data_IF_749335938491
#
_entry.id   IF_749335938491
#
_cell.length_a   1.000
_cell.length_b   1.000
_cell.length_c   1.000
_cell.angle_alpha   90.00
_cell.angle_beta   90.00
_cell.angle_gamma   90.00
#
_symmetry.space_group_name_H-M   'P 1'
#
loop_
_entity.id
_entity.type
_entity.pdbx_description
1 polymer ?
#
# COMPACT_ATOMS: atom_id res chain seq x y z
N UNK A 1 -15.28 15.85 -14.42
CA UNK A 1 -15.12 15.16 -13.30
C UNK A 1 -16.65 14.67 -12.47
N UNK A 2 -16.72 13.07 -12.13
CA UNK A 2 -17.55 12.98 -11.38
C UNK A 2 -17.49 13.26 -10.35
N UNK A 3 -18.17 13.40 -9.17
CA UNK A 3 -17.95 13.24 -7.75
C UNK A 3 -17.14 11.86 -6.80
N UNK A 4 -16.50 11.87 -5.99
CA UNK A 4 -16.31 10.42 -5.49
C UNK A 4 -17.56 9.78 -5.13
N UNK A 5 -18.13 8.63 -6.34
CA UNK A 5 -19.18 8.10 -5.59
C UNK A 5 -18.87 6.87 -5.26
N UNK A 6 -19.56 5.96 -4.86
CA UNK A 6 -19.53 4.73 -4.32
C UNK A 6 -19.73 4.08 -5.34
N UNK A 7 -18.19 2.72 -4.56
CA UNK A 7 -17.43 1.71 -5.44
C UNK A 7 -18.13 1.87 -7.28
N UNK A 8 -18.04 2.28 -7.98
CA UNK A 8 -18.74 2.46 -9.02
C UNK A 8 -18.46 0.91 -10.03
N UNK A 9 -19.90 0.25 -10.50
CA UNK A 9 -19.60 -1.27 -10.33
C UNK A 9 -18.77 -1.60 -11.96
N UNK A 10 -18.77 -0.04 -12.80
CA UNK A 10 -18.39 -0.49 -13.83
C UNK A 10 -16.83 -0.28 -13.56
N UNK A 11 -16.17 -0.09 -12.83
CA UNK A 11 -15.13 0.10 -12.35
C UNK A 11 -14.78 -1.41 -11.12
N UNK A 12 -15.21 -1.27 -10.53
CA UNK A 12 -15.07 -2.54 -9.48
C UNK A 12 -15.53 -3.28 -9.03
N UNK A 13 -15.64 -3.92 -10.10
CA UNK A 13 -16.27 -5.26 -10.82
C UNK A 13 -15.46 -6.68 -10.14
N UNK A 14 -17.08 -7.68 -9.40
CA UNK A 14 -16.57 -8.24 -8.57
C UNK A 14 -17.19 -9.36 -9.40
N UNK A 15 -17.03 -10.88 -8.74
CA UNK A 15 -18.16 -11.99 -9.38
C UNK A 15 -19.76 -11.59 -8.94
N UNK A 16 -19.50 -10.83 -7.92
CA UNK A 16 -21.36 -10.67 -7.17
C UNK A 16 -22.00 -9.61 -8.32
N UNK A 17 -20.99 -8.81 -8.59
CA UNK A 17 -21.95 -7.39 -9.78
C UNK A 17 -22.11 -7.11 -11.12
N UNK A 18 -21.24 -8.31 -11.63
CA UNK A 18 -20.91 -8.76 -13.29
C UNK A 18 -21.90 -9.62 -13.20
N UNK A 19 -22.92 -9.81 -14.72
CA UNK A 19 -23.84 -11.27 -15.16
C UNK A 19 -22.76 -11.96 -15.68
N UNK A 20 -23.47 -13.51 -15.57
CA UNK A 20 -22.61 -14.62 -16.26
C UNK A 20 -21.89 -14.13 -17.80
N UNK A 21 -21.37 -14.74 -18.08
CA UNK A 21 -20.14 -14.76 -18.97
C UNK A 21 -19.48 -13.41 -19.35
N UNK A 22 -19.65 -12.43 -18.22
CA UNK A 22 -18.99 -11.13 -17.87
C UNK A 22 -17.82 -11.31 -17.18
N UNK A 23 -16.94 -10.53 -17.45
CA UNK A 23 -15.06 -10.25 -17.23
C UNK A 23 -15.26 -9.48 -15.47
N UNK A 24 -14.33 -9.69 -14.67
CA UNK A 24 -14.45 -9.07 -13.20
C UNK A 24 -13.00 -9.23 -12.54
N UNK A 25 -12.48 -8.32 -11.95
CA UNK A 25 -11.13 -8.05 -11.47
C UNK A 25 -10.77 -8.10 -10.45
N UNK A 26 -11.78 -8.00 -9.42
CA UNK A 26 -11.69 -8.07 -7.93
C UNK A 26 -11.82 -9.31 -7.74
N UNK A 27 -11.18 -10.01 -7.06
CA UNK A 27 -9.96 -9.83 -6.12
C UNK A 27 -9.00 -9.39 -6.83
N UNK A 28 -8.50 -8.01 -6.51
CA UNK A 28 -7.23 -7.89 -7.14
C UNK A 28 -5.81 -8.00 -6.67
N UNK A 29 -5.33 -9.06 -7.22
CA UNK A 29 -3.65 -9.67 -6.36
C UNK A 29 -2.74 -9.04 -6.93
N UNK A 30 -1.84 -8.09 -6.03
CA UNK A 30 -0.26 -7.71 -6.65
C UNK A 30 0.28 -7.48 -5.91
N UNK A 31 1.68 -6.70 -6.12
CA UNK A 31 2.71 -6.36 -5.34
C UNK A 31 2.93 -5.33 -5.21
N UNK A 32 3.11 -4.29 -3.82
CA UNK A 32 3.94 -3.22 -4.03
C UNK A 32 5.21 -2.98 -3.75
N UNK A 33 6.14 -2.41 -4.29
CA UNK A 33 7.57 -1.90 -4.15
C UNK A 33 7.97 -1.55 -3.25
N UNK A 34 8.20 -0.66 -2.01
CA UNK A 34 8.42 0.18 -0.98
C UNK A 34 9.92 0.49 -1.31
N UNK A 35 10.32 1.69 -2.08
CA UNK A 35 11.82 2.25 -1.74
C UNK A 35 11.94 2.82 -0.47
N UNK A 36 13.14 3.35 -0.06
CA UNK A 36 13.48 4.04 0.93
C UNK A 36 14.03 5.21 0.49
N UNK A 37 13.65 6.20 1.09
CA UNK A 37 14.86 7.72 0.61
C UNK A 37 16.63 7.14 1.07
N UNK A 38 16.69 6.39 1.93
CA UNK A 38 18.28 6.56 2.60
C UNK A 38 18.57 5.46 2.07
N UNK A 39 19.52 6.11 1.22
CA UNK A 39 20.46 4.72 0.65
C UNK A 39 21.52 3.61 1.49
N UNK A 40 21.30 2.89 0.71
CA UNK A 40 21.83 1.41 1.39
C UNK A 40 20.62 0.81 2.09
N UNK A 41 19.39 1.04 2.26
CA UNK A 41 18.34 0.14 2.29
C UNK A 41 17.65 -0.38 1.16
N UNK A 42 17.69 -1.97 1.04
CA UNK A 42 17.02 -2.61 0.27
C UNK A 42 15.72 -2.01 -0.37
N UNK A 43 14.92 -2.06 -1.55
CA UNK A 43 13.34 -2.24 -1.04
C UNK A 43 13.11 -3.51 -1.29
N UNK A 44 11.74 -3.55 -0.52
CA UNK A 44 10.57 -4.20 0.04
C UNK A 44 9.77 -4.72 -1.11
N UNK A 45 9.71 -6.08 -1.58
CA UNK A 45 8.24 -6.09 -1.94
C UNK A 45 7.13 -7.12 -0.97
N UNK A 46 5.62 -6.58 -0.68
CA UNK A 46 4.89 -6.88 -0.21
C UNK A 46 3.81 -7.08 -1.21
N UNK A 47 2.93 -8.72 -1.23
CA UNK A 47 1.78 -9.18 -1.71
C UNK A 47 0.79 -8.41 -1.26
N UNK A 48 -0.37 -7.84 -1.33
CA UNK A 48 -1.52 -7.70 -1.04
C UNK A 48 -2.64 -7.88 -2.24
N UNK A 49 -3.88 -8.29 -1.74
CA UNK A 49 -5.67 -8.31 -2.16
C UNK A 49 -5.58 -7.33 -1.87
N UNK A 50 -6.58 -6.64 -2.56
CA UNK A 50 -7.98 -6.00 -2.57
C UNK A 50 -8.75 -6.96 -2.74
N UNK A 51 -9.55 -6.80 -1.86
CA UNK A 51 -10.97 -8.20 -2.30
C UNK A 51 -12.28 -7.38 -2.37
N UNK A 52 -13.37 -8.31 -2.67
CA UNK A 52 -14.03 -8.34 -3.16
C UNK A 52 -15.39 -6.85 -2.18
N UNK A 53 -15.19 -6.83 -1.16
CA UNK A 53 -15.40 -5.72 0.10
C UNK A 53 -14.58 -4.50 -0.12
N UNK A 54 -13.08 -4.16 -1.08
CA UNK A 54 -12.67 -3.53 -0.78
C UNK A 54 -11.83 -3.26 0.24
N UNK A 55 -11.58 -3.87 1.14
CA UNK A 55 -10.31 -4.57 2.40
C UNK A 55 -9.46 -4.94 1.26
N UNK A 56 -8.26 -3.99 1.78
CA UNK A 56 -6.79 -4.60 1.60
C UNK A 56 -6.16 -5.47 2.74
N UNK A 57 -5.76 -6.27 2.03
CA UNK A 57 -5.13 -7.71 3.10
C UNK A 57 -3.05 -8.10 2.08
N UNK A 58 -2.23 -7.93 3.21
CA UNK A 58 -1.31 -8.71 2.61
C UNK A 58 -1.75 -10.35 1.98
N UNK A 59 -0.88 -10.72 1.28
CA UNK A 59 -0.66 -11.89 0.49
C UNK A 59 0.60 -12.09 0.51
N UNK A 60 1.17 -12.26 1.61
CA UNK A 60 2.58 -12.73 1.73
C UNK A 60 2.73 -14.26 1.79
N UNK A 61 3.86 -14.45 0.52
CA UNK A 61 4.08 -15.82 -0.17
C UNK A 61 4.62 -16.90 1.09
N UNK A 62 4.71 -18.17 1.20
CA UNK A 62 5.53 -19.01 2.05
C UNK A 62 6.92 -18.81 2.24
N UNK A 63 7.54 -19.36 2.91
CA UNK A 63 9.48 -18.77 2.90
C UNK A 63 9.36 -17.42 2.36
N UNK A 64 9.06 -16.60 2.66
CA UNK A 64 8.92 -14.59 2.85
C UNK A 64 10.70 -14.40 3.17
N UNK A 65 11.11 -13.32 2.77
CA UNK A 65 12.27 -12.94 2.94
C UNK A 65 12.12 -11.33 3.86
N UNK A 66 13.05 -11.01 4.32
CA UNK A 66 13.17 -9.50 5.05
C UNK A 66 12.49 -8.37 3.65
N UNK A 67 13.35 -9.04 2.70
CA UNK A 67 13.15 -7.91 1.80
C UNK A 67 11.86 -8.13 0.18
N UNK A 68 11.83 -9.58 0.19
CA UNK A 68 10.88 -10.28 -0.55
C UNK A 68 9.57 -11.54 0.27
N UNK A 69 8.33 -10.06 0.24
CA UNK A 69 7.17 -10.88 0.90
C UNK A 69 6.47 -10.75 -0.68
N UNK A 70 6.36 -10.67 -1.81
CA UNK A 70 5.91 -10.73 -3.30
C UNK A 70 4.72 -11.77 -2.87
N UNK A 71 3.49 -11.60 -3.28
CA UNK A 71 2.59 -12.70 -3.60
C UNK A 71 2.07 -13.92 -4.49
N UNK A 72 1.49 -14.06 -3.71
CA UNK A 72 1.38 -15.30 -4.52
C UNK A 72 -0.39 -16.60 -4.22
N UNK A 73 -1.07 -14.97 -4.59
CA UNK A 73 -2.78 -15.17 -4.91
C UNK A 73 -3.11 -16.10 -3.75
N UNK A 74 -3.02 -16.16 -2.28
CA UNK A 74 -3.39 -16.81 -1.35
C UNK A 74 -4.85 -16.73 -1.32
N UNK A 75 -5.73 -17.86 -0.89
CA UNK A 75 -6.53 -17.86 -0.35
C UNK A 75 -7.02 -17.92 1.09
N UNK A 76 -7.40 -16.64 1.73
CA UNK A 76 -7.47 -16.47 3.29
C UNK A 76 -8.97 -16.94 3.30
N UNK A 77 -8.69 -17.16 5.12
CA UNK A 77 -9.83 -17.59 5.91
C UNK A 77 -10.02 -16.71 6.53
N UNK A 78 -11.40 -15.89 6.69
CA UNK A 78 -11.95 -14.47 6.92
C UNK A 78 -11.42 -14.88 8.83
N UNK A 79 -11.74 -15.89 9.13
CA UNK A 79 -12.02 -16.28 10.35
C UNK A 79 -10.14 -16.00 11.23
N UNK A 80 -9.27 -16.52 10.31
CA UNK A 80 -8.20 -16.81 11.22
C UNK A 80 -6.97 -15.74 10.48
N UNK A 81 -7.56 -15.34 9.81
CA UNK A 81 -6.50 -14.32 8.80
C UNK A 81 -5.09 -15.12 7.91
N UNK A 82 -5.63 -16.87 8.40
CA UNK A 82 -4.58 -17.78 7.49
C UNK A 82 -4.64 -18.03 6.25
N UNK A 83 -4.29 -17.73 5.14
CA UNK A 83 -4.24 -18.62 3.56
C UNK A 83 -4.06 -20.17 3.69
N UNK A 84 -4.21 -20.19 2.39
CA UNK A 84 -4.32 -21.97 2.29
C UNK A 84 -2.22 -22.50 2.21
N UNK A 85 -2.03 -21.86 1.83
CA UNK A 85 -0.34 -21.96 2.66
C UNK A 85 -0.06 -22.07 3.67
N UNK A 86 -0.78 -21.57 4.30
CA UNK A 86 -0.59 -21.91 6.01
C UNK A 86 0.54 -20.68 6.60
N UNK A 87 0.31 -19.26 5.90
CA UNK A 87 0.53 -18.27 6.00
C UNK A 87 0.06 -17.41 6.42
N UNK A 88 -0.07 -16.46 8.11
CA UNK A 88 -0.49 -15.60 8.29
C UNK A 88 -0.77 -14.11 7.72
N UNK A 89 -2.03 -13.71 7.06
CA UNK A 89 -2.05 -12.63 6.57
C UNK A 89 -2.70 -11.49 7.55
N UNK A 90 -2.41 -10.05 7.48
CA UNK A 90 -3.12 -8.68 7.97
C UNK A 90 -3.68 -8.38 7.39
N UNK A 91 -4.10 -7.27 7.56
CA UNK A 91 -5.36 -6.07 7.16
C UNK A 91 -4.13 -5.09 7.61
N UNK A 92 -4.76 -4.23 5.80
CA UNK A 92 -3.51 -3.34 6.00
C UNK A 92 -3.91 -1.59 5.50
N UNK A 93 -6.32 -2.25 5.15
CA UNK A 93 -5.88 -0.87 4.99
C UNK A 93 -7.57 -1.00 3.92
N UNK A 94 -7.65 -0.39 2.93
CA UNK A 94 -9.27 -0.36 2.81
C UNK A 94 -9.45 0.55 1.50
N UNK A 95 -10.30 0.47 0.25
CA UNK A 95 -10.65 1.22 -0.99
C UNK A 95 -11.60 2.43 -0.47
N UNK A 96 -11.54 3.65 -0.67
CA UNK A 96 -12.02 4.60 -0.60
C UNK A 96 -13.08 4.54 -2.30
N UNK A 97 -13.76 5.41 -2.84
CA UNK A 97 -14.73 5.53 -3.86
C UNK A 97 -13.90 5.94 -5.12
N UNK A 98 -14.24 5.33 -6.81
CA UNK A 98 -13.92 5.28 -7.55
C UNK A 98 -14.01 6.92 -8.15
N UNK A 99 -12.80 6.81 -8.93
CA UNK A 99 -12.87 8.00 -9.95
C UNK A 99 -12.32 7.50 -11.94
N UNK A 100 -13.85 8.22 -12.12
CA UNK A 100 -13.53 8.11 -13.66
C UNK A 100 -13.45 9.21 -14.54
N UNK A 101 -12.18 9.17 -15.03
CA UNK A 101 -12.44 10.36 -16.43
C UNK A 101 -11.82 9.41 -17.97
N UNK A 102 -11.59 10.17 -18.63
CA UNK A 102 -11.46 9.47 -19.99
C UNK A 102 -10.12 8.66 -20.25
N UNK A 103 -9.52 8.92 -19.55
CA UNK A 103 -8.44 8.33 -19.71
C UNK A 103 -8.00 7.27 -18.16
N UNK A 104 -8.79 7.70 -16.62
CA UNK A 104 -8.42 7.02 -15.70
C UNK A 104 -9.79 6.27 -15.51
N UNK A 105 -9.48 4.92 -14.66
CA UNK A 105 -10.55 4.37 -14.20
C UNK A 105 -9.73 3.88 -12.71
N UNK A 106 -9.72 4.31 -11.49
CA UNK A 106 -9.66 3.68 -10.49
C UNK A 106 -10.20 3.64 -9.56
N UNK A 107 -9.62 2.97 -8.20
CA UNK A 107 -10.06 3.32 -6.93
C UNK A 107 -9.21 3.90 -6.08
N UNK A 108 -9.38 4.67 -5.36
CA UNK A 108 -8.48 5.04 -4.46
C UNK A 108 -8.29 4.09 -3.08
N UNK A 109 -7.19 4.09 -2.07
CA UNK A 109 -6.66 3.14 -1.42
C UNK A 109 -6.17 4.12 -0.17
N UNK A 110 -6.38 3.88 0.93
CA UNK A 110 -5.59 3.83 2.14
C UNK A 110 -5.06 3.08 3.08
N UNK A 111 -3.59 2.77 3.20
CA UNK A 111 -3.15 1.68 3.65
C UNK A 111 -2.34 2.41 4.75
N UNK A 112 -2.25 1.28 6.21
CA UNK A 112 -2.05 1.52 7.41
C UNK A 112 -0.87 -0.06 8.10
N UNK A 113 0.75 0.06 7.75
CA UNK A 113 1.19 -1.04 8.10
C UNK A 113 1.60 -0.75 9.39
N UNK A 114 0.58 -1.63 10.20
CA UNK A 114 1.04 -1.35 11.82
C UNK A 114 1.25 -2.54 12.52
N UNK A 115 1.79 -3.82 11.71
CA UNK A 115 2.05 -4.89 11.91
C UNK A 115 3.63 -5.22 11.91
N UNK A 116 4.09 -5.52 13.61
CA UNK A 116 5.81 -5.89 13.54
C UNK A 116 6.22 -6.49 12.71
N UNK A 117 5.59 -7.58 11.95
CA UNK A 117 5.72 -9.09 11.38
C UNK A 117 6.43 -8.76 9.87
N UNK A 118 5.91 -7.18 9.57
CA UNK A 118 6.38 -6.89 8.54
C UNK A 118 7.48 -6.05 8.26
N UNK A 119 8.08 -6.01 9.34
CA UNK A 119 9.59 -5.47 9.79
C UNK A 119 9.87 -3.92 9.66
N UNK A 120 10.75 -3.60 8.81
CA UNK A 120 10.91 -2.15 7.81
C UNK A 120 9.56 -1.91 7.53
N UNK A 121 8.84 -2.17 7.03
CA UNK A 121 7.63 -1.87 6.53
C UNK A 121 6.54 -1.32 7.76
N UNK A 122 6.93 -1.86 8.79
CA UNK A 122 6.26 -1.45 10.60
C UNK A 122 6.01 -0.27 10.39
N UNK A 123 5.33 1.01 10.84
CA UNK A 123 4.72 2.25 11.00
C UNK A 123 4.10 2.89 9.64
N UNK A 124 4.45 2.19 8.83
CA UNK A 124 4.15 2.99 7.47
C UNK A 124 2.98 3.23 6.90
N UNK A 125 2.55 4.55 6.67
CA UNK A 125 1.29 4.81 5.74
C UNK A 125 1.51 5.67 4.83
N UNK A 126 0.28 5.09 3.69
CA UNK A 126 -0.21 5.64 2.21
C UNK A 126 -1.33 5.60 2.21
N UNK A 127 -1.26 6.77 1.16
CA UNK A 127 -2.28 7.05 0.43
C UNK A 127 -3.51 7.69 1.77
N UNK A 128 -3.27 8.25 2.70
CA UNK A 128 -4.02 9.10 3.68
C UNK A 128 -4.36 10.33 3.39
N UNK A 129 -4.04 11.23 2.04
CA UNK A 129 -4.20 12.44 2.22
C UNK A 129 -3.64 13.11 3.41
N UNK A 130 -2.85 13.40 3.84
CA UNK A 130 -3.00 13.98 5.41
C UNK A 130 -1.11 14.60 5.31
N UNK A 131 -1.40 15.82 6.25
CA UNK A 131 0.29 16.10 6.44
C UNK A 131 0.23 15.76 7.62
N UNK A 132 1.94 15.66 8.05
CA UNK A 132 2.57 15.15 9.21
C UNK A 132 3.50 16.43 9.35
N UNK A 133 2.95 17.67 10.02
CA UNK A 133 3.34 18.64 10.36
C UNK A 133 4.43 18.52 11.72
N UNK A 134 5.51 18.92 11.55
CA UNK A 134 6.45 18.85 12.80
C UNK A 134 6.74 20.53 12.80
N UNK A 135 6.66 21.42 13.86
CA UNK A 135 7.33 22.77 14.39
C UNK A 135 8.52 22.58 14.93
N UNK A 136 9.80 22.49 13.86
CA UNK A 136 10.91 22.95 14.97
C UNK A 136 11.26 24.10 14.92
N UNK A 137 11.33 24.25 16.65
CA UNK A 137 11.68 25.98 17.14
C UNK A 137 13.08 26.26 16.44
N UNK A 138 13.74 25.38 15.92
CA UNK A 138 15.31 26.38 15.67
C UNK A 138 15.85 26.22 13.90
N UNK A 139 14.78 25.29 12.87
CA UNK A 139 15.01 25.16 11.27
C UNK A 139 13.98 25.59 11.04
N UNK A 140 12.41 25.71 11.44
CA UNK A 140 11.30 26.44 10.78
C UNK A 140 10.88 24.87 10.87
N UNK A 141 9.60 25.08 10.58
CA UNK A 141 8.59 23.35 10.38
C UNK A 141 9.06 22.76 9.01
N UNK A 142 9.40 21.57 9.81
CA UNK A 142 9.01 20.20 8.26
C UNK A 142 7.69 19.59 8.03
N UNK A 143 6.89 19.82 7.05
CA UNK A 143 5.65 18.77 6.66
C UNK A 143 6.38 17.82 5.81
N UNK A 144 6.11 16.97 6.16
CA UNK A 144 5.80 15.50 5.34
C UNK A 144 4.37 15.15 4.97
N UNK A 145 4.25 15.55 3.32
CA UNK A 145 2.77 15.02 2.80
C UNK A 145 2.79 13.60 2.77
N UNK A 146 1.96 12.86 3.38
CA UNK A 146 1.32 11.46 2.24
C UNK A 146 0.38 11.96 1.51
N UNK A 147 0.89 12.02 0.51
CA UNK A 147 -0.22 12.22 -0.76
C UNK A 147 -1.31 11.36 -0.89
N UNK A 148 -2.52 11.76 -1.39
CA UNK A 148 -3.95 10.85 -1.61
C UNK A 148 -3.28 9.49 -2.90
N UNK A 149 -4.28 8.53 -2.86
CA UNK A 149 -3.28 7.44 -4.06
C UNK A 149 -4.48 6.50 -4.29
N UNK A 150 -4.34 6.22 -5.18
CA UNK A 150 -5.19 5.52 -6.21
C UNK A 150 -4.86 4.67 -6.89
N UNK A 151 -5.63 3.57 -6.96
CA UNK A 151 -5.08 2.30 -8.02
C UNK A 151 -5.77 2.27 -9.63
N UNK A 152 -4.58 2.82 -10.88
CA UNK A 152 -5.41 2.55 -12.04
C UNK A 152 -5.66 1.16 -12.38
N UNK A 153 -7.12 0.96 -12.73
CA UNK A 153 -7.26 -0.20 -13.20
C UNK A 153 -7.72 -0.62 -14.94
N UNK A 154 -7.95 0.52 -15.52
CA UNK A 154 -8.25 1.31 -16.28
C UNK A 154 -7.68 0.15 -17.46
N UNK A 155 -6.79 -0.75 -18.02
CA UNK A 155 -5.69 -1.31 -18.91
C UNK A 155 -6.65 -3.16 -18.17
N UNK A 156 -6.84 -3.28 -16.55
CA UNK A 156 -7.43 -4.12 -16.30
C UNK A 156 -8.89 -4.61 -17.37
N UNK A 157 -9.44 -3.49 -16.95
CA UNK A 157 -10.64 -3.55 -17.72
C UNK A 157 -11.01 -3.33 -19.06
N UNK A 158 -9.94 -3.51 -19.34
CA UNK A 158 -9.71 -3.97 -21.30
C UNK A 158 -9.06 -5.04 -21.47
N UNK A 159 -9.18 -5.80 -20.34
CA UNK A 159 -8.61 -7.50 -20.63
C UNK A 159 -6.82 -7.94 -20.25
N UNK A 160 -6.23 -6.52 -20.21
CA UNK A 160 -5.06 -6.64 -20.02
C UNK A 160 -4.46 -7.08 -18.38
N UNK A 161 -3.92 -8.31 -18.00
CA UNK A 161 -4.20 -8.79 -16.83
C UNK A 161 -2.55 -7.94 -15.71
N UNK A 162 -1.43 -7.34 -16.23
CA UNK A 162 -0.58 -6.51 -15.67
C UNK A 162 -1.13 -5.40 -16.09
N UNK A 163 -2.64 -4.74 -15.78
CA UNK A 163 -2.67 -2.99 -16.50
C UNK A 163 -2.91 -2.77 -15.11
N UNK A 164 -2.60 -3.26 -14.01
CA UNK A 164 -2.87 -1.94 -12.64
C UNK A 164 -1.53 -1.56 -12.18
N UNK A 165 -1.64 -0.48 -11.45
CA UNK A 165 -0.53 0.55 -11.12
C UNK A 165 -1.10 2.07 -9.96
N UNK A 166 -0.18 2.38 -9.08
CA UNK A 166 -0.57 3.01 -7.94
C UNK A 166 -0.25 4.65 -8.58
N UNK A 167 -0.85 5.84 -7.89
CA UNK A 167 -0.16 6.66 -8.50
C UNK A 167 -0.94 7.43 -7.75
N UNK A 168 -0.37 8.83 -7.71
CA UNK A 168 -1.31 9.71 -6.82
C UNK A 168 -2.80 10.69 -7.73
N UNK A 169 -3.42 11.66 -7.20
CA UNK A 169 -4.45 11.86 -8.15
C UNK A 169 -3.92 12.84 -9.49
N UNK A 170 -2.84 13.68 -9.60
CA UNK A 170 -1.82 13.78 -10.45
C UNK A 170 -1.05 12.45 -11.26
N UNK A 171 -1.38 11.53 -11.06
CA UNK A 171 -0.65 10.59 -11.60
C UNK A 171 1.00 10.88 -11.68
N UNK A 172 1.33 10.90 -10.11
CA UNK A 172 2.58 10.90 -10.02
C UNK A 172 3.02 9.28 -9.25
N UNK A 173 4.30 9.43 -8.82
CA UNK A 173 4.41 7.91 -8.04
C UNK A 173 4.33 8.27 -6.19
N UNK A 174 3.84 7.42 -5.62
CA UNK A 174 2.96 7.81 -4.66
C UNK A 174 4.12 7.78 -3.33
N UNK A 175 4.48 8.62 -2.48
CA UNK A 175 5.04 8.57 -1.25
C UNK A 175 4.52 7.92 -0.06
N UNK A 176 5.46 7.36 0.23
CA UNK A 176 4.83 7.13 1.74
C UNK A 176 5.89 7.76 2.74
N UNK A 177 5.14 7.43 4.46
CA UNK A 177 5.55 7.98 5.32
C UNK A 177 5.86 7.28 6.50
N UNK A 178 6.74 6.89 7.53
CA UNK A 178 6.79 6.00 8.78
C UNK A 178 6.43 7.33 9.45
N UNK A 179 5.41 7.78 10.58
CA UNK A 179 5.38 8.96 11.41
C UNK A 179 6.26 8.54 12.37
N UNK A 180 6.26 7.45 12.77
CA UNK A 180 7.18 6.98 14.33
C UNK A 180 8.54 7.08 13.63
N UNK A 181 8.72 6.63 12.71
CA UNK A 181 10.68 6.72 12.78
C UNK A 181 11.05 8.34 12.04
N UNK A 182 9.82 9.60 11.36
CA UNK A 182 9.92 10.64 11.28
C UNK A 182 10.15 11.61 12.90
N UNK A 183 9.37 11.05 13.85
CA UNK A 183 9.70 11.60 15.19
C UNK A 183 11.34 11.06 15.74
N UNK A 184 11.09 9.67 15.82
CA UNK A 184 12.29 8.96 15.97
C UNK A 184 13.85 10.02 15.63
N UNK A 185 13.73 10.20 14.56
CA UNK A 185 14.67 10.77 14.00
C UNK A 185 15.34 12.21 13.96
N UNK A 186 14.18 12.81 14.68
CA UNK A 186 13.87 14.26 15.35
C UNK A 186 14.82 13.95 16.80
N UNK A 187 14.35 13.01 17.82
CA UNK A 187 14.62 12.53 18.72
C UNK A 187 16.11 12.04 18.61
N UNK A 188 16.60 11.40 17.54
CA UNK A 188 17.93 10.86 17.56
C UNK A 188 18.68 12.35 17.25
N UNK A 189 18.24 13.01 16.62
CA UNK A 189 19.18 14.53 16.73
C UNK A 189 19.08 15.73 17.53
N UNK A 190 18.78 15.08 18.65
CA UNK A 190 19.03 16.09 19.86
C UNK A 190 20.19 15.96 20.70
N UNK A 191 20.72 16.85 20.72
CA UNK A 191 22.36 16.63 21.40
C UNK A 191 22.02 16.46 23.14
N UNK A 192 22.80 15.74 23.92
CA UNK A 192 22.96 15.68 25.32
C UNK A 192 21.76 14.77 25.58
N UNK A 193 20.68 13.89 24.99
CA UNK A 193 19.93 13.43 25.73
C UNK A 193 20.28 12.10 26.33
N UNK A 194 19.68 11.62 27.40
CA UNK A 194 20.09 10.83 28.66
C UNK A 194 18.27 9.95 28.62
N UNK A 195 18.53 8.78 28.38
CA UNK A 195 19.82 7.66 27.91
C UNK A 195 19.69 8.62 26.14
N UNK A 196 21.34 8.52 25.86
CA UNK A 196 21.18 8.55 24.70
C UNK A 196 20.57 7.68 23.66
N UNK A 197 19.98 8.00 22.18
CA UNK A 197 19.47 7.03 21.61
C UNK A 197 20.31 5.95 21.43
N UNK A 198 19.87 4.60 21.15
CA UNK A 198 20.11 3.34 20.38
C UNK A 198 20.38 2.91 19.37
N UNK A 199 21.29 2.42 19.11
CA UNK A 199 21.26 2.04 17.23
C UNK A 199 20.26 1.42 16.68
N UNK A 200 19.32 0.99 17.50
CA UNK A 200 17.75 0.18 16.81
C UNK A 200 17.43 1.49 16.95
N UNK A 201 16.93 2.15 17.23
CA UNK A 201 16.47 3.80 17.13
C UNK A 201 17.03 5.04 15.92
N UNK A 202 18.78 4.90 16.29
CA UNK A 202 18.75 5.61 15.06
C UNK A 202 18.84 4.68 13.95
N UNK A 203 18.89 3.72 13.82
CA UNK A 203 18.19 2.81 12.12
C UNK A 203 16.64 2.71 12.55
N UNK A 204 16.04 3.26 13.12
CA UNK A 204 14.57 3.54 12.66
C UNK A 204 14.14 5.16 12.22
N UNK A 205 15.20 5.76 12.81
CA UNK A 205 14.93 7.19 11.71
C UNK A 205 15.40 7.00 10.40
N UNK A 206 16.04 6.75 10.57
CA UNK A 206 16.60 6.03 8.50
C UNK A 206 15.59 6.03 7.79
N UNK A 207 14.23 5.18 8.23
CA UNK A 207 13.16 5.06 7.31
C UNK A 207 12.03 5.36 7.48
N UNK A 208 12.43 7.16 7.83
CA UNK A 208 11.49 7.45 7.75
C UNK A 208 10.25 7.66 6.52
N UNK A 209 10.88 7.60 5.14
CA UNK A 209 9.84 8.14 3.92
C UNK A 209 10.79 7.44 2.67
N UNK A 210 9.72 7.33 1.60
CA UNK A 210 10.25 7.11 0.23
C UNK A 210 8.87 6.74 -0.22
N UNK A 211 9.14 5.71 -1.56
CA UNK A 211 7.96 5.94 -2.55
C UNK A 211 7.65 4.46 -2.91
N UNK A 212 6.49 4.33 -2.77
CA UNK A 212 5.38 3.23 -3.59
C UNK A 212 5.31 3.16 -4.92
N UNK A 213 5.48 1.67 -5.23
CA UNK A 213 4.93 1.46 -6.75
C UNK A 213 3.75 0.14 -6.78
N UNK A 214 3.00 -0.33 -7.60
CA UNK A 214 2.28 -1.56 -7.48
C UNK A 214 2.86 -2.00 -9.06
N UNK A 215 2.63 -3.15 -8.57
CA UNK A 215 2.19 -4.40 -10.04
C UNK A 215 0.96 -5.17 -9.89
N UNK A 216 0.69 -6.00 -10.82
CA UNK A 216 -0.16 -7.08 -10.44
C UNK A 216 0.61 -8.33 -9.99
N UNK A 217 0.66 -9.61 -9.37
CA UNK A 217 0.86 -10.66 -8.71
C UNK A 217 1.08 -10.99 -9.81
N UNK A 218 2.11 -12.27 -10.29
CA UNK A 218 2.51 -12.94 -11.31
C UNK A 218 1.56 -14.20 -11.38
N UNK A 219 0.53 -14.71 -10.47
CA UNK A 219 -0.12 -15.35 -10.35
C UNK A 219 -1.66 -14.30 -10.83
N UNK A 220 -1.82 -13.79 -11.05
CA UNK A 220 -2.70 -12.76 -10.92
C UNK A 220 -3.97 -12.95 -12.55
N UNK A 221 -5.04 -12.98 -12.53
CA UNK A 221 -5.60 -13.15 -13.49
C UNK A 221 -7.02 -12.54 -13.42
N UNK A 222 -7.44 -12.14 -14.62
CA UNK A 222 -8.75 -11.93 -14.98
C UNK A 222 -10.22 -12.90 -14.80
N UNK A 223 -10.62 -12.83 -14.25
CA UNK A 223 -12.14 -13.80 -14.35
C UNK A 223 -13.03 -13.45 -14.97
N UNK A 224 -13.90 -14.45 -15.31
CA UNK A 224 -15.42 -14.52 -15.94
C UNK A 224 -16.05 -15.27 -15.22
N UNK A 225 -17.38 -14.78 -14.54
CA UNK A 225 -18.37 -15.65 -14.21
C UNK A 225 -19.06 -16.72 -14.75
#
# INVERSE_FOLDING_TARGET
MSPASFLLKDIFKTSKNVATGQTYIFPLYATLRFQFNTAGIAPIDLGIVVDEYGDIRTDIKPNATATDMSGQCGVVSDNTMIDNNGVQQYRIGTTGGTESSTNDKSVTVRMILAEPQLGNLNGIVVGLNSNVIQAIKETGSQSLTVSGAKINVANLLQGQASGANLTTYDNKTVNWLNPYAFYQQVYNNIENVSPAPTEAEKALGQRMAGTVTLRTADCYQIKTK
#
